data_IF_522100660819
#
_entry.id   IF_522100660819
#
_cell.length_a   1.000
_cell.length_b   1.000
_cell.length_c   1.000
_cell.angle_alpha   90.00
_cell.angle_beta   90.00
_cell.angle_gamma   90.00
#
_symmetry.space_group_name_H-M   'P 1'
#
loop_
_entity.id
_entity.type
_entity.pdbx_description
1 polymer ?
#
# COMPACT_ATOMS: atom_id res chain seq x y z
N UNK A 1 -5.21 -26.16 -15.56
CA UNK A 1 -4.37 -25.99 -14.24
C UNK A 1 -3.50 -27.46 -14.13
N UNK A 2 -2.29 -27.48 -13.64
CA UNK A 2 -2.29 -28.68 -13.00
C UNK A 2 -2.49 -29.40 -12.20
N UNK A 3 -2.52 -30.49 -11.61
CA UNK A 3 -2.80 -31.26 -10.74
C UNK A 3 -2.62 -30.36 -9.09
N UNK A 4 -3.57 -30.02 -8.89
CA UNK A 4 -3.62 -28.77 -7.22
C UNK A 4 -3.95 -27.41 -7.51
N UNK A 5 -3.74 -26.90 -9.09
CA UNK A 5 -3.94 -25.87 -9.02
C UNK A 5 -4.92 -24.93 -10.19
N UNK A 6 -5.27 -24.51 -9.32
CA UNK A 6 -6.60 -23.66 -9.93
C UNK A 6 -6.44 -21.93 -10.35
N UNK A 7 -7.05 -21.14 -10.85
CA UNK A 7 -7.32 -19.50 -10.99
C UNK A 7 -8.63 -19.15 -10.79
N UNK A 8 -8.60 -17.83 -10.15
CA UNK A 8 -9.45 -17.41 -9.34
C UNK A 8 -10.05 -16.00 -10.34
N UNK A 9 -10.79 -15.48 -11.25
CA UNK A 9 -10.81 -14.08 -11.83
C UNK A 9 -12.45 -13.61 -10.82
N UNK A 10 -12.53 -12.15 -10.48
CA UNK A 10 -13.34 -11.61 -9.78
C UNK A 10 -13.86 -10.51 -10.96
N UNK A 11 -14.72 -9.90 -10.28
CA UNK A 11 -15.22 -8.96 -11.26
C UNK A 11 -16.26 -7.82 -10.08
N UNK A 12 -15.58 -6.62 -10.54
CA UNK A 12 -16.40 -5.20 -9.51
C UNK A 12 -17.20 -4.14 -10.37
N UNK A 13 -18.37 -4.01 -10.42
CA UNK A 13 -18.73 -2.37 -11.28
C UNK A 13 -19.21 -1.57 -9.64
N UNK A 14 -18.71 -0.83 -10.01
CA UNK A 14 -19.41 0.95 -9.35
C UNK A 14 -19.55 1.86 -10.28
N UNK A 15 -20.38 3.08 -9.60
CA UNK A 15 -20.82 4.06 -10.22
C UNK A 15 -20.07 5.04 -9.64
N UNK A 16 -20.17 6.10 -9.92
CA UNK A 16 -19.58 7.63 -9.43
C UNK A 16 -20.45 8.52 -10.53
N UNK A 17 -20.57 9.48 -10.07
CA UNK A 17 -20.91 10.92 -10.53
C UNK A 17 -19.64 11.61 -11.47
N UNK A 18 -19.59 12.31 -12.56
CA UNK A 18 -18.36 12.55 -13.09
C UNK A 18 -17.95 13.52 -12.28
N UNK A 19 -18.79 14.44 -11.74
CA UNK A 19 -18.21 15.94 -10.87
C UNK A 19 -17.53 15.11 -9.63
N UNK A 20 -17.71 14.09 -9.31
CA UNK A 20 -17.56 13.41 -8.03
C UNK A 20 -16.16 12.92 -7.96
N UNK A 21 -15.64 12.88 -9.75
CA UNK A 21 -14.54 11.38 -9.56
C UNK A 21 -13.31 12.24 -9.12
N UNK A 22 -12.24 11.39 -8.73
CA UNK A 22 -11.28 11.86 -8.35
C UNK A 22 -10.02 11.19 -8.71
N UNK A 23 -9.37 12.21 -9.82
CA UNK A 23 -9.05 11.47 -10.98
C UNK A 23 -6.94 12.32 -11.06
N UNK A 24 -6.53 12.63 -9.65
CA UNK A 24 -5.37 13.39 -9.59
C UNK A 24 -4.81 14.65 -10.09
N UNK A 25 -5.53 15.31 -10.67
CA UNK A 25 -5.95 16.43 -11.77
C UNK A 25 -5.28 17.53 -11.07
N UNK A 26 -5.94 17.69 -9.73
CA UNK A 26 -5.78 18.99 -8.32
C UNK A 26 -4.49 18.65 -8.30
N UNK A 27 -4.01 17.73 -7.84
CA UNK A 27 -2.39 17.10 -7.33
C UNK A 27 -1.77 18.75 -7.49
N UNK A 28 -1.13 18.81 -6.41
CA UNK A 28 -0.38 20.33 -6.45
C UNK A 28 1.50 20.31 -5.48
N UNK A 29 1.45 20.65 -5.93
CA UNK A 29 3.58 21.13 -4.99
C UNK A 29 2.40 21.09 -3.26
N UNK A 30 3.29 20.66 -2.74
CA UNK A 30 2.83 20.67 -1.23
C UNK A 30 1.51 20.01 -0.24
N UNK A 31 1.39 19.29 -1.62
CA UNK A 31 0.02 18.36 -1.33
C UNK A 31 0.90 16.76 -0.27
N UNK A 32 0.02 16.83 0.96
CA UNK A 32 0.39 15.65 1.70
C UNK A 32 0.18 14.21 1.66
N UNK A 33 1.00 13.19 0.96
CA UNK A 33 0.70 11.89 1.29
C UNK A 33 0.66 11.20 2.08
N UNK A 34 -0.31 10.73 2.67
CA UNK A 34 -1.46 9.70 4.10
C UNK A 34 -1.49 8.60 3.90
N UNK A 35 -1.15 7.53 4.44
CA UNK A 35 -0.62 6.08 4.03
C UNK A 35 -1.34 5.28 5.11
N UNK A 36 -2.48 4.55 4.65
CA UNK A 36 -2.94 3.52 5.49
C UNK A 36 -2.15 2.25 5.83
N UNK A 37 -2.05 1.30 6.83
CA UNK A 37 -1.13 0.18 6.65
C UNK A 37 -2.16 -0.93 5.87
N UNK A 38 -1.66 -1.74 5.42
CA UNK A 38 -1.47 -2.95 4.86
C UNK A 38 -1.40 -4.16 5.96
N UNK A 39 -2.06 -5.14 5.41
CA UNK A 39 -2.13 -6.42 6.49
C UNK A 39 -0.82 -7.53 5.91
N UNK A 40 0.10 -7.00 5.31
CA UNK A 40 1.20 -8.23 5.24
C UNK A 40 1.57 -7.82 3.13
N UNK A 41 2.17 -8.26 2.36
CA UNK A 41 2.09 -8.38 1.31
C UNK A 41 0.96 -8.15 0.53
N UNK A 42 -0.30 -8.69 0.40
CA UNK A 42 -1.59 -8.14 -0.21
C UNK A 42 -1.63 -9.40 -1.12
N UNK A 43 -1.51 -8.86 -2.62
CA UNK A 43 -1.49 -9.78 -3.31
C UNK A 43 -0.38 -9.85 -4.92
N UNK A 44 0.43 -8.85 -4.15
CA UNK A 44 1.79 -8.90 -4.78
C UNK A 44 3.01 -9.19 -4.25
N UNK A 45 4.28 -8.97 -5.09
CA UNK A 45 5.47 -9.84 -4.43
C UNK A 45 5.56 -11.12 -4.23
N UNK A 46 4.36 -11.95 -4.54
CA UNK A 46 4.73 -13.54 -3.94
C UNK A 46 5.78 -13.95 -4.72
N UNK A 47 5.82 -14.15 -6.16
CA UNK A 47 7.30 -14.75 -6.75
C UNK A 47 8.36 -14.13 -6.14
N UNK A 48 9.05 -13.00 -5.56
CA UNK A 48 9.92 -13.02 -5.19
C UNK A 48 10.04 -13.19 -3.47
N UNK A 49 9.09 -13.40 -2.94
CA UNK A 49 8.66 -13.72 -1.45
C UNK A 49 9.31 -15.18 -1.34
N UNK A 50 8.93 -15.99 -1.91
CA UNK A 50 8.59 -17.70 -2.49
C UNK A 50 10.33 -17.83 -2.88
N UNK A 51 10.83 -16.87 -3.70
CA UNK A 51 12.02 -17.43 -4.34
C UNK A 51 13.39 -16.93 -3.05
N UNK A 52 12.89 -15.86 -2.23
CA UNK A 52 13.52 -15.78 -1.19
C UNK A 52 13.50 -16.52 0.05
N UNK A 53 12.26 -17.12 0.51
CA UNK A 53 12.13 -17.83 1.75
C UNK A 53 12.36 -18.91 1.75
N UNK A 54 12.04 -19.70 0.55
CA UNK A 54 11.62 -21.31 0.55
C UNK A 54 12.81 -21.79 0.49
N UNK A 55 13.83 -21.54 -0.02
CA UNK A 55 15.30 -21.81 0.06
C UNK A 55 15.75 -21.94 1.36
N UNK A 56 15.89 -21.46 2.38
CA UNK A 56 16.10 -21.09 3.75
C UNK A 56 15.13 -21.37 4.83
N UNK A 57 13.70 -21.41 4.49
CA UNK A 57 12.70 -21.37 5.62
C UNK A 57 11.86 -22.35 5.20
N UNK A 58 11.18 -23.13 6.18
CA UNK A 58 9.51 -24.14 5.73
C UNK A 58 8.24 -23.25 5.85
N UNK A 59 7.10 -23.08 5.73
CA UNK A 59 6.07 -22.45 5.86
C UNK A 59 5.86 -22.40 7.73
N UNK A 60 6.01 -23.21 8.32
CA UNK A 60 5.40 -23.22 9.45
C UNK A 60 6.69 -22.52 10.60
N UNK A 61 7.95 -22.30 9.87
CA UNK A 61 8.71 -21.41 10.38
C UNK A 61 8.01 -19.80 10.71
N UNK A 62 8.72 -19.47 12.12
CA UNK A 62 8.06 -18.24 12.27
C UNK A 62 8.86 -16.86 12.03
N UNK A 63 8.18 -16.13 11.66
CA UNK A 63 8.80 -14.46 11.07
C UNK A 63 9.46 -13.83 12.05
N UNK A 64 11.13 -13.76 11.79
CA UNK A 64 11.70 -13.06 12.55
C UNK A 64 11.56 -11.87 13.33
N UNK A 65 11.31 -11.42 14.58
CA UNK A 65 10.41 -10.31 15.06
C UNK A 65 8.75 -10.26 15.00
N UNK A 66 8.47 -11.53 14.59
CA UNK A 66 6.59 -11.33 14.92
C UNK A 66 6.25 -13.10 15.85
N UNK A 67 5.13 -12.78 16.16
CA UNK A 67 4.69 -14.50 16.77
C UNK A 67 3.74 -14.87 15.76
N UNK A 68 4.31 -14.50 14.30
CA UNK A 68 3.00 -15.72 13.35
C UNK A 68 4.08 -16.17 12.49
N UNK A 69 3.46 -17.47 11.74
CA UNK A 69 3.86 -18.03 10.92
C UNK A 69 4.36 -17.59 9.87
N UNK A 70 5.31 -18.20 8.67
CA UNK A 70 5.99 -17.28 7.58
C UNK A 70 4.06 -17.36 6.72
N UNK A 71 3.80 -19.17 6.70
CA UNK A 71 2.63 -19.25 6.12
C UNK A 71 1.56 -18.29 6.40
N UNK A 72 0.95 -18.10 7.97
CA UNK A 72 0.11 -16.99 8.68
C UNK A 72 0.61 -15.39 7.58
N UNK A 73 1.76 -15.02 7.59
CA UNK A 73 2.02 -13.91 7.13
C UNK A 73 1.72 -13.71 5.41
N UNK A 74 2.69 -14.59 4.77
CA UNK A 74 1.73 -14.82 3.68
C UNK A 74 0.23 -15.40 2.93
N UNK A 75 -0.12 -15.68 4.09
CA UNK A 75 -1.73 -15.78 3.75
C UNK A 75 -2.67 -14.60 4.29
N UNK A 76 -2.07 -13.72 4.97
CA UNK A 76 -2.70 -12.94 5.44
C UNK A 76 -3.38 -11.99 4.59
N UNK A 77 -5.07 -11.91 4.93
CA UNK A 77 -5.73 -11.29 3.92
C UNK A 77 -5.87 -10.26 3.76
N UNK A 78 -6.22 -9.67 1.54
CA UNK A 78 -6.07 -8.32 1.31
C UNK A 78 -7.06 -7.59 2.01
N UNK A 79 -6.71 -6.58 2.80
CA UNK A 79 -8.39 -6.22 3.60
C UNK A 79 -8.54 -4.68 2.42
N UNK A 80 -9.77 -4.36 2.78
CA UNK A 80 -10.50 -3.82 2.06
C UNK A 80 -10.75 -2.24 2.06
N UNK A 81 -9.98 -1.18 1.41
CA UNK A 81 -9.89 0.28 1.57
C UNK A 81 -11.40 0.83 1.28
N UNK A 82 -12.51 0.24 0.98
CA UNK A 82 -13.88 1.19 1.05
C UNK A 82 -14.20 1.81 1.66
N UNK A 83 -14.13 1.32 3.62
CA UNK A 83 -14.74 2.22 4.37
C UNK A 83 -14.06 3.49 4.57
N UNK A 84 -12.20 3.52 4.34
CA UNK A 84 -11.50 4.92 4.67
C UNK A 84 -11.62 5.55 3.33
N UNK A 85 -11.80 5.10 2.10
CA UNK A 85 -12.36 5.81 0.90
C UNK A 85 -13.96 6.70 1.44
N UNK A 86 -14.82 5.74 0.82
CA UNK A 86 -15.99 6.41 1.53
C UNK A 86 -15.88 7.49 2.17
N UNK A 87 -15.08 7.39 3.98
CA UNK A 87 -14.91 8.40 4.90
C UNK A 87 -14.38 9.76 4.23
N UNK A 88 -13.47 9.61 3.36
CA UNK A 88 -12.59 10.71 2.92
C UNK A 88 -12.98 11.16 1.54
N UNK A 89 -13.75 10.89 0.73
CA UNK A 89 -14.09 10.68 -0.58
C UNK A 89 -15.10 12.15 -0.53
N UNK A 90 -15.54 12.40 0.03
CA UNK A 90 -16.51 14.05 -0.01
C UNK A 90 -15.25 15.20 0.65
N UNK A 91 -14.44 15.09 0.88
CA UNK A 91 -13.96 16.56 1.76
C UNK A 91 -13.16 16.78 0.85
N UNK A 92 -13.49 17.96 0.42
CA UNK A 92 -12.56 19.36 -0.46
C UNK A 92 -10.97 18.82 0.16
N UNK A 93 -10.25 18.88 -0.66
CA UNK A 93 -9.01 18.76 -1.17
C UNK A 93 -8.40 17.61 -0.99
N UNK A 94 -9.41 16.08 -1.15
CA UNK A 94 -8.65 14.97 -1.88
C UNK A 94 -8.25 14.94 -2.99
N UNK A 95 -7.17 14.65 -3.41
CA UNK A 95 -6.75 14.98 -4.98
C UNK A 95 -6.60 13.49 -6.15
N UNK A 96 -6.11 13.12 -4.93
CA UNK A 96 -6.11 11.05 -5.30
C UNK A 96 -5.84 10.05 -4.15
N UNK A 97 -6.45 9.12 -4.91
CA UNK A 97 -6.21 7.54 -3.83
C UNK A 97 -4.91 6.51 -4.94
N UNK A 98 -4.45 6.45 -4.33
CA UNK A 98 -3.36 5.60 -4.89
C UNK A 98 -3.22 3.98 -4.29
N UNK A 99 -4.03 3.01 -5.01
CA UNK A 99 -3.60 1.60 -3.63
C UNK A 99 -2.63 0.78 -4.59
N UNK A 100 -2.10 0.75 -3.32
CA UNK A 100 -0.55 0.34 -3.48
C UNK A 100 -0.47 -1.36 -3.42
N UNK A 101 -0.46 -1.90 -5.03
CA UNK A 101 -0.35 -3.41 -5.86
C UNK A 101 1.05 -3.61 -6.36
N UNK A 102 1.24 -4.02 -7.72
CA UNK A 102 2.53 -4.08 -8.08
C UNK A 102 2.93 -3.21 -8.55
N UNK A 103 4.54 -2.81 -8.54
CA UNK A 103 5.38 -1.35 -8.48
C UNK A 103 5.44 -0.59 -7.53
N UNK A 104 4.51 -1.14 -6.05
CA UNK A 104 5.16 -0.48 -4.97
C UNK A 104 4.66 1.16 -5.04
N UNK A 105 4.65 1.76 -3.81
CA UNK A 105 4.54 2.84 -3.30
C UNK A 105 4.64 4.58 -4.22
N UNK A 106 6.42 4.01 -4.79
CA UNK A 106 6.50 5.20 -5.99
C UNK A 106 5.56 5.30 -7.21
N UNK A 107 5.65 3.91 -7.75
CA UNK A 107 4.78 3.21 -9.21
C UNK A 107 3.88 3.47 -9.29
N UNK A 108 2.58 3.03 -8.29
CA UNK A 108 1.38 3.19 -8.22
C UNK A 108 0.90 4.64 -7.52
N UNK A 109 1.47 5.60 -6.59
CA UNK A 109 1.49 6.71 -7.10
C UNK A 109 1.35 7.66 -7.73
N UNK A 110 2.74 7.46 -8.50
CA UNK A 110 3.31 8.34 -9.82
C UNK A 110 2.11 8.12 -10.78
N UNK A 111 1.11 7.45 -10.91
CA UNK A 111 -0.02 7.14 -12.00
C UNK A 111 -1.13 8.03 -11.59
N UNK A 112 -1.33 8.41 -10.16
CA UNK A 112 -2.18 9.29 -9.93
C UNK A 112 -2.04 10.47 -9.84
N UNK A 113 -0.44 11.47 -9.69
CA UNK A 113 -0.53 12.12 -9.83
C UNK A 113 -0.18 12.83 -10.84
N UNK A 114 -0.54 14.21 -10.97
CA UNK A 114 -0.21 15.00 -12.33
C UNK A 114 0.88 15.28 -12.93
N UNK A 115 1.40 15.22 -14.02
CA UNK A 115 2.81 16.04 -14.75
C UNK A 115 2.68 17.35 -14.50
N UNK A 116 4.05 17.70 -14.21
CA UNK A 116 5.54 17.49 -13.58
C UNK A 116 5.64 17.10 -12.43
N UNK A 117 4.92 17.21 -11.27
CA UNK A 117 5.03 16.76 -10.06
C UNK A 117 5.91 15.68 -9.94
N UNK A 118 6.59 15.64 -8.69
CA UNK A 118 7.40 14.41 -8.06
C UNK A 118 6.83 14.40 -6.52
N UNK A 119 7.06 12.94 -6.25
CA UNK A 119 6.71 12.51 -4.68
C UNK A 119 8.07 12.15 -4.06
N UNK A 120 7.83 12.57 -2.76
CA UNK A 120 9.27 12.23 -2.24
C UNK A 120 8.21 11.39 -0.91
N UNK A 121 8.75 10.46 -0.81
CA UNK A 121 8.48 9.38 0.35
C UNK A 121 9.76 9.43 1.50
N UNK A 122 8.63 9.58 2.91
CA UNK A 122 9.63 9.25 4.01
C UNK A 122 9.38 8.26 4.08
N UNK A 123 10.40 7.21 3.78
CA UNK A 123 11.28 6.07 4.17
C UNK A 123 11.04 5.59 5.39
N UNK A 124 11.59 6.41 6.59
CA UNK A 124 11.62 6.15 8.19
C UNK A 124 10.23 6.62 8.76
N UNK A 125 8.93 7.01 7.92
CA UNK A 125 7.69 7.52 8.57
C UNK A 125 7.14 6.36 8.78
N UNK A 126 7.05 4.91 8.61
CA UNK A 126 6.81 3.96 9.48
C UNK A 126 7.62 2.93 9.43
N UNK A 127 7.54 2.06 10.44
CA UNK A 127 8.19 0.66 10.35
C UNK A 127 7.77 -0.75 9.73
N UNK A 128 8.20 -1.25 8.44
CA UNK A 128 7.90 -1.78 7.44
C UNK A 128 7.60 -3.18 8.14
N UNK A 129 6.98 -4.12 8.17
CA UNK A 129 6.39 -5.22 8.76
C UNK A 129 7.32 -6.09 8.63
N UNK A 130 7.52 -7.28 9.98
CA UNK A 130 9.00 -7.97 10.19
C UNK A 130 9.29 -9.05 8.49
N UNK A 131 8.21 -9.52 8.29
CA UNK A 131 8.18 -10.57 7.06
C UNK A 131 8.98 -9.90 5.95
N UNK A 132 8.91 -8.42 5.55
CA UNK A 132 9.79 -7.84 4.19
C UNK A 132 11.22 -7.83 4.87
N UNK A 133 11.88 -7.40 6.30
CA UNK A 133 13.13 -7.57 6.17
C UNK A 133 13.63 -8.93 6.30
N UNK A 134 12.57 -10.35 6.79
CA UNK A 134 12.69 -11.25 6.64
C UNK A 134 13.13 -12.25 4.77
N UNK A 135 12.56 -11.47 3.93
CA UNK A 135 12.29 -11.25 2.62
C UNK A 135 13.82 -11.14 2.14
N UNK A 136 13.95 -9.37 2.41
CA UNK A 136 15.06 -9.01 2.28
C UNK A 136 16.42 -9.58 2.44
N UNK A 137 16.27 -10.31 3.61
CA UNK A 137 17.91 -10.29 4.07
C UNK A 137 18.07 -11.92 3.84
N UNK A 138 16.49 -12.72 3.73
CA UNK A 138 16.57 -14.11 3.24
C UNK A 138 17.12 -14.17 1.50
N UNK A 139 16.76 -12.83 0.80
CA UNK A 139 17.24 -13.17 -1.13
C UNK A 139 18.47 -12.28 -0.92
N UNK A 140 18.55 -11.73 -0.32
CA UNK A 140 20.02 -10.56 -0.84
C UNK A 140 19.07 -9.51 -1.55
N UNK A 141 17.95 -9.13 -1.56
CA UNK A 141 16.95 -8.60 -2.34
C UNK A 141 17.67 -6.72 -2.23
N UNK A 142 17.94 -6.55 -2.91
CA UNK A 142 18.26 -4.82 -3.16
C UNK A 142 17.38 -3.68 -2.17
N UNK A 143 17.33 -2.80 -1.74
CA UNK A 143 16.41 -1.68 -1.25
C UNK A 143 15.21 -1.84 -2.00
N UNK A 144 15.93 -1.29 -3.31
CA UNK A 144 15.19 -0.02 -4.65
C UNK A 144 14.02 -1.65 -5.40
N UNK A 145 14.63 -3.28 -5.47
CA UNK A 145 13.89 -4.55 -5.74
C UNK A 145 12.81 -4.54 -4.74
N UNK A 146 13.24 -3.82 -3.25
CA UNK A 146 11.91 -4.20 -2.63
C UNK A 146 10.70 -3.17 -2.42
N UNK A 147 11.23 -2.01 -2.72
CA UNK A 147 10.05 -0.68 -3.05
C UNK A 147 9.56 -0.55 -4.46
N UNK A 148 9.98 -1.77 -5.50
CA UNK A 148 9.11 -1.80 -6.60
C UNK A 148 7.93 -3.35 -6.36
N UNK A 149 8.64 -4.08 -5.70
CA UNK A 149 7.81 -5.23 -5.50
C UNK A 149 6.74 -5.02 -4.32
N UNK A 150 7.14 -4.57 -3.31
CA UNK A 150 6.34 -4.82 -2.59
C UNK A 150 5.51 -3.48 -1.88
N UNK A 151 4.20 -3.42 -1.24
CA UNK A 151 3.91 -2.65 -0.76
C UNK A 151 4.65 -2.02 0.34
N UNK A 152 5.35 -2.71 1.30
CA UNK A 152 6.56 -2.32 2.33
C UNK A 152 5.37 -1.66 3.41
N UNK A 153 4.29 -2.01 3.93
CA UNK A 153 3.47 -1.74 4.98
C UNK A 153 2.52 -0.72 4.45
N UNK A 154 2.53 -0.10 3.42
CA UNK A 154 1.43 0.89 3.05
C UNK A 154 0.37 0.21 2.06
N UNK A 155 -0.95 -0.25 2.06
CA UNK A 155 -1.18 -0.68 0.84
C UNK A 155 -2.51 0.41 0.71
N UNK A 156 -2.50 1.77 1.29
CA UNK A 156 -3.21 2.59 0.46
C UNK A 156 -2.63 4.28 0.75
N UNK A 157 -2.18 5.00 -0.52
CA UNK A 157 -1.76 6.13 -0.19
C UNK A 157 -3.43 7.02 -0.74
N UNK A 158 -3.23 8.25 -0.14
CA UNK A 158 -4.36 9.45 -0.09
C UNK A 158 -3.17 10.62 -0.36
N UNK A 159 -3.46 11.27 -1.96
CA UNK A 159 -2.92 12.58 -1.88
C UNK A 159 -4.11 13.56 -1.48
N UNK A 160 -3.45 14.65 -0.62
CA UNK A 160 -4.39 15.55 -0.35
C UNK A 160 -3.60 17.12 0.23
N UNK A 161 -4.59 18.15 -0.20
CA UNK A 161 -4.04 19.37 0.39
C UNK A 161 -3.71 19.19 1.55
N UNK A 162 -2.25 20.06 1.76
CA UNK A 162 -2.31 20.68 3.58
C UNK A 162 -3.55 20.80 4.17
N UNK A 163 -3.93 21.52 3.87
CA UNK A 163 -5.45 22.17 4.26
C UNK A 163 -6.53 20.83 4.89
N UNK A 164 -6.47 19.80 3.68
CA UNK A 164 -7.85 19.29 4.60
C UNK A 164 -6.90 18.27 4.71
N UNK A 165 -5.33 17.39 4.68
CA UNK A 165 -4.64 16.79 6.07
C UNK A 165 -4.89 16.28 6.90
N UNK A 166 -5.09 17.26 7.92
CA UNK A 166 -5.59 17.29 9.02
C UNK A 166 -6.86 16.74 9.26
N UNK A 167 -8.05 16.57 8.79
CA UNK A 167 -9.90 16.29 9.00
C UNK A 167 -9.51 15.22 8.11
N UNK A 168 -8.53 14.81 7.28
CA UNK A 168 -8.64 13.22 6.36
C UNK A 168 -8.20 12.74 7.72
N UNK A 169 -7.00 12.54 8.17
CA UNK A 169 -5.92 11.66 9.12
C UNK A 169 -7.01 11.42 10.74
N UNK A 170 -8.34 12.99 10.94
CA UNK A 170 -8.92 12.46 12.27
C UNK A 170 -9.91 11.89 11.85
N UNK A 171 -10.79 12.03 10.66
CA UNK A 171 -11.62 10.71 10.15
C UNK A 171 -11.04 9.23 10.03
N UNK A 172 -10.25 9.18 9.29
CA UNK A 172 -9.64 7.86 9.16
C UNK A 172 -9.60 7.37 10.79
N UNK A 173 -8.83 8.21 11.58
CA UNK A 173 -8.70 7.80 12.66
C UNK A 173 -9.82 7.18 13.75
N UNK A 174 -11.29 8.62 13.54
CA UNK A 174 -12.89 7.78 13.94
C UNK A 174 -12.92 6.29 13.88
N UNK A 175 -12.66 6.30 12.75
CA UNK A 175 -13.42 4.95 11.90
C UNK A 175 -12.01 3.40 12.46
N UNK A 176 -11.38 3.97 13.39
CA UNK A 176 -10.37 2.86 13.91
C UNK A 176 -8.82 2.44 13.21
N UNK A 177 -9.09 3.39 11.66
CA UNK A 177 -7.73 3.23 10.74
C UNK A 177 -6.53 4.38 11.32
N UNK A 178 -4.86 3.86 10.91
CA UNK A 178 -3.94 4.08 11.54
C UNK A 178 -3.42 4.95 10.58
N UNK A 179 -3.41 6.06 10.42
CA UNK A 179 -3.36 6.90 9.36
C UNK A 179 -1.51 7.30 9.54
N UNK A 180 -0.48 6.89 8.66
CA UNK A 180 0.68 7.69 8.68
C UNK A 180 0.78 8.98 7.41
N UNK A 181 1.75 9.49 8.11
CA UNK A 181 2.21 10.99 6.71
C UNK A 181 3.22 10.25 6.04
N UNK A 182 3.30 9.76 5.07
CA UNK A 182 3.84 8.83 4.10
C UNK A 182 5.17 9.65 3.50
N UNK A 183 4.75 11.13 3.39
CA UNK A 183 5.85 11.86 2.32
C UNK A 183 4.60 13.08 1.64
N UNK A 184 4.93 13.82 0.60
CA UNK A 184 4.52 14.64 -0.17
C UNK A 184 4.73 14.87 -2.09
N UNK A 185 4.23 16.19 -1.97
CA UNK A 185 3.89 16.18 -3.31
C UNK A 185 5.19 17.20 -3.48
N UNK A 186 6.02 17.37 -4.85
CA UNK A 186 6.75 18.42 -4.80
C UNK A 186 7.06 18.88 -6.35
#
# INVERSE_FOLDING_TARGET
YQKGEFDLAGMVVGVVERMHMVTGQNSAVGDVLIGLPSTGLHTNGYSLARAALFPKYGINDNVIGASTTIADALLAVHRSYLGAIQETMGIDGVHAYSHITGGGIEGNTRRVVRDPLTLRINWDAWQRPPIYNMIQSAGDVPEEAMREAFNLGIGLVIAASPAAAPKIVERLKAIGEEPVIVGGVE
#
